data_IF_030434130898
#
_entry.id   IF_030434130898
#
_cell.length_a   1.000
_cell.length_b   1.000
_cell.length_c   1.000
_cell.angle_alpha   90.00
_cell.angle_beta   90.00
_cell.angle_gamma   90.00
#
_symmetry.space_group_name_H-M   'P 1'
#
loop_
_entity.id
_entity.type
_entity.pdbx_description
1 polymer ?
#
# COMPACT_ATOMS: atom_id res chain seq x y z
N UNK A 1 -2.40 18.51 -5.72
CA UNK A 1 -3.70 17.41 -5.53
C UNK A 1 -3.39 16.86 -6.57
N UNK A 2 -3.77 15.23 -6.66
CA UNK A 2 -3.98 14.24 -7.91
C UNK A 2 -4.98 15.15 -8.47
N UNK A 3 -4.64 14.67 -9.86
CA UNK A 3 -5.78 15.14 -11.01
C UNK A 3 -6.97 15.11 -10.83
N UNK A 4 -7.73 13.90 -10.02
CA UNK A 4 -8.90 13.42 -10.03
C UNK A 4 -9.42 13.77 -8.57
N UNK A 5 -9.22 14.59 -7.56
CA UNK A 5 -9.22 14.74 -6.39
C UNK A 5 -10.46 14.91 -6.30
N UNK A 6 -10.90 16.49 -6.86
CA UNK A 6 -12.07 17.32 -7.10
C UNK A 6 -13.00 16.45 -7.94
N UNK A 7 -13.48 15.14 -8.60
CA UNK A 7 -13.91 14.27 -9.02
C UNK A 7 -14.33 12.99 -7.90
N UNK A 8 -13.70 13.30 -6.89
CA UNK A 8 -14.17 12.27 -5.86
C UNK A 8 -12.85 10.70 -5.67
N UNK A 9 -12.09 10.69 -6.82
CA UNK A 9 -10.99 9.70 -7.22
C UNK A 9 -10.10 10.02 -5.93
N UNK A 10 -10.00 9.10 -5.44
CA UNK A 10 -8.92 8.56 -3.88
C UNK A 10 -8.34 7.22 -4.70
N UNK A 11 -6.67 7.73 -5.13
CA UNK A 11 -6.09 6.89 -5.25
C UNK A 11 -4.79 6.58 -4.27
N UNK A 12 -4.19 4.99 -4.29
CA UNK A 12 -3.63 4.69 -3.50
C UNK A 12 -2.07 3.81 -3.78
N UNK A 13 -0.70 4.22 -3.67
CA UNK A 13 0.34 3.14 -3.78
C UNK A 13 0.36 2.46 -2.85
N UNK A 14 0.10 1.31 -3.67
CA UNK A 14 0.36 -0.35 -2.45
C UNK A 14 1.61 -1.18 -3.34
N UNK A 15 2.12 -1.57 -2.33
CA UNK A 15 2.75 -2.72 -2.39
C UNK A 15 1.96 -3.93 -2.24
N UNK A 16 1.78 -5.04 -2.53
CA UNK A 16 1.00 -6.11 -2.31
C UNK A 16 1.75 -7.44 -1.39
N UNK A 17 2.69 -6.97 -1.24
CA UNK A 17 3.50 -8.13 -0.38
C UNK A 17 4.60 -8.80 -1.60
N UNK A 18 5.34 -9.74 -1.17
CA UNK A 18 6.29 -11.11 -1.84
C UNK A 18 4.99 -12.45 -1.87
N UNK A 19 4.04 -12.82 -3.18
CA UNK A 19 3.20 -13.24 -3.45
C UNK A 19 3.78 -14.46 -4.05
N UNK A 20 3.62 -15.54 -4.00
CA UNK A 20 4.18 -16.48 -5.03
C UNK A 20 3.25 -16.81 -6.29
N UNK A 21 3.23 -15.65 -6.52
CA UNK A 21 2.45 -15.91 -8.33
C UNK A 21 3.25 -16.27 -9.47
N UNK A 22 1.97 -17.04 -10.50
CA UNK A 22 2.80 -17.25 -11.48
C UNK A 22 3.77 -15.81 -12.07
N UNK A 23 3.41 -15.03 -12.06
CA UNK A 23 4.27 -13.70 -12.59
C UNK A 23 5.24 -13.70 -11.81
N UNK A 24 4.95 -13.52 -10.22
CA UNK A 24 6.50 -13.60 -9.81
C UNK A 24 7.36 -14.80 -9.75
N UNK A 25 7.07 -16.33 -9.79
CA UNK A 25 7.87 -17.31 -10.46
C UNK A 25 8.79 -16.92 -11.74
N UNK A 26 8.44 -16.05 -12.52
CA UNK A 26 9.32 -15.40 -13.59
C UNK A 26 10.78 -14.36 -12.86
N UNK A 27 10.60 -14.38 -12.06
CA UNK A 27 12.28 -13.61 -11.43
C UNK A 27 13.18 -14.70 -11.00
N UNK A 28 14.59 -14.49 -10.63
CA UNK A 28 15.46 -15.26 -10.88
C UNK A 28 15.24 -16.28 -9.64
N UNK A 29 15.43 -17.61 -9.94
CA UNK A 29 15.37 -18.30 -8.85
C UNK A 29 15.67 -18.02 -6.99
N UNK A 30 16.82 -17.45 -7.66
CA UNK A 30 17.52 -17.23 -5.92
C UNK A 30 16.27 -16.05 -5.43
N UNK A 31 14.98 -15.70 -5.69
CA UNK A 31 14.59 -14.56 -4.99
C UNK A 31 13.23 -15.48 -4.62
N UNK A 32 12.89 -16.74 -5.23
CA UNK A 32 11.51 -17.55 -4.58
C UNK A 32 11.68 -17.51 -3.45
N UNK A 33 12.60 -17.97 -2.55
CA UNK A 33 12.77 -17.70 -0.93
C UNK A 33 12.42 -16.60 -0.66
N UNK A 34 11.93 -15.43 -0.75
CA UNK A 34 11.14 -14.60 -0.66
C UNK A 34 9.89 -13.85 -0.94
N UNK A 35 9.28 -14.85 -1.34
CA UNK A 35 8.08 -15.29 -2.38
C UNK A 35 7.03 -15.96 -1.15
N UNK A 36 6.53 -15.40 0.14
CA UNK A 36 6.70 -15.96 1.05
C UNK A 36 4.86 -15.27 1.51
N UNK A 37 4.46 -14.33 1.51
CA UNK A 37 3.15 -13.81 1.52
C UNK A 37 2.09 -14.37 1.17
N UNK A 38 1.17 -14.57 1.93
CA UNK A 38 -0.16 -15.46 0.96
C UNK A 38 -1.37 -14.18 0.50
N UNK A 39 -1.52 -15.17 -1.02
CA UNK A 39 -2.49 -14.12 -1.36
C UNK A 39 -3.79 -13.24 -0.77
N UNK A 40 -4.05 -13.64 0.31
CA UNK A 40 -5.22 -13.15 1.36
C UNK A 40 -4.57 -11.90 1.75
N UNK A 41 -3.38 -11.55 1.80
CA UNK A 41 -2.84 -10.29 2.72
C UNK A 41 -3.46 -9.55 1.29
N UNK A 42 -2.71 -9.39 0.44
CA UNK A 42 -3.30 -8.76 -0.47
C UNK A 42 -4.53 -8.31 -1.08
N UNK A 43 -5.67 -9.34 -0.72
CA UNK A 43 -6.75 -9.30 -1.01
C UNK A 43 -7.34 -8.49 0.04
N UNK A 44 -7.24 -8.72 1.41
CA UNK A 44 -7.66 -8.41 2.22
C UNK A 44 -6.93 -6.40 2.64
N UNK A 45 -6.18 -6.33 2.47
CA UNK A 45 -5.90 -5.14 2.35
C UNK A 45 -6.82 -4.33 1.28
N UNK A 46 -7.01 -4.51 -0.30
CA UNK A 46 -7.79 -4.09 -0.99
C UNK A 46 -9.22 -3.95 -0.40
N UNK A 47 -9.95 -4.93 0.26
CA UNK A 47 -11.07 -5.22 1.23
C UNK A 47 -10.99 -3.49 2.39
N UNK A 48 -9.55 -3.53 2.90
CA UNK A 48 -9.68 -2.76 4.34
C UNK A 48 -9.66 -1.01 3.30
N UNK A 49 -8.88 -1.24 2.24
CA UNK A 49 -8.57 0.02 1.71
C UNK A 49 -9.95 0.79 1.40
N UNK A 50 -10.96 -0.42 0.75
CA UNK A 50 -12.00 0.28 -0.02
C UNK A 50 -12.99 0.30 0.67
N UNK A 51 -13.45 -0.47 2.13
CA UNK A 51 -14.88 -0.64 3.12
C UNK A 51 -15.02 1.18 3.61
N UNK A 52 -14.44 1.85 3.99
CA UNK A 52 -14.15 3.61 4.03
C UNK A 52 -13.45 4.27 3.51
N UNK A 53 -13.86 5.61 3.17
CA UNK A 53 -13.35 6.61 2.88
C UNK A 53 -12.28 7.48 3.32
N UNK A 54 -10.79 6.87 3.63
CA UNK A 54 -9.65 7.36 3.69
C UNK A 54 -8.79 8.07 3.29
N UNK A 55 -9.78 9.62 3.38
CA UNK A 55 -8.55 10.69 2.43
C UNK A 55 -7.51 10.99 2.52
N UNK A 56 -6.58 10.67 4.02
CA UNK A 56 -5.48 10.58 4.83
C UNK A 56 -4.13 10.03 4.14
N UNK A 57 -4.90 8.66 3.15
CA UNK A 57 -4.16 8.61 2.33
C UNK A 57 -4.05 7.96 0.93
N UNK A 58 -4.50 9.51 0.21
CA UNK A 58 -4.52 9.68 -0.37
C UNK A 58 -3.03 10.17 -1.09
N UNK A 59 -2.96 9.42 -2.34
CA UNK A 59 -1.32 9.33 -2.50
C UNK A 59 -0.41 9.28 -2.10
N UNK A 60 -0.14 8.16 -1.18
CA UNK A 60 0.35 7.33 0.08
C UNK A 60 1.00 6.48 -0.46
N UNK A 61 1.81 5.67 0.20
CA UNK A 61 2.16 4.18 0.11
C UNK A 61 1.95 3.38 0.94
N UNK A 62 1.72 2.69 0.55
CA UNK A 62 0.91 1.39 2.04
C UNK A 62 1.71 0.20 1.67
N UNK A 63 2.13 -0.58 2.70
CA UNK A 63 2.18 -1.83 2.32
C UNK A 63 1.30 -2.71 2.88
N UNK A 64 0.92 -3.85 2.40
CA UNK A 64 -0.32 -4.60 2.80
C UNK A 64 0.63 -5.79 3.34
N UNK A 65 1.55 -6.04 3.70
CA UNK A 65 3.01 -6.42 4.84
C UNK A 65 2.61 -6.04 6.30
N UNK A 66 1.81 -4.74 6.63
CA UNK A 66 2.26 -3.98 7.96
C UNK A 66 0.91 -4.07 8.62
N UNK A 67 0.92 -4.43 9.98
CA UNK A 67 0.50 -4.67 10.78
C UNK A 67 -0.64 -3.22 10.68
N UNK A 68 -1.65 -3.53 10.91
CA UNK A 68 -3.13 -2.54 10.11
C UNK A 68 -3.42 -1.26 12.05
N UNK A 69 -3.72 -2.21 12.76
CA UNK A 69 -3.70 -1.29 14.09
C UNK A 69 -2.58 -0.91 14.26
N UNK A 70 -1.34 -0.95 14.47
CA UNK A 70 -0.41 0.35 14.42
C UNK A 70 -0.23 0.88 12.99
N UNK A 71 -0.68 0.69 12.09
CA UNK A 71 -0.74 1.62 11.14
C UNK A 71 -1.40 2.65 11.44
N UNK A 72 -2.67 2.68 11.90
CA UNK A 72 -3.85 3.05 11.72
C UNK A 72 -3.31 4.46 13.26
N UNK A 73 -2.88 3.64 14.68
CA UNK A 73 -2.27 4.66 15.22
C UNK A 73 -1.28 5.48 14.79
N UNK A 74 -0.73 5.67 14.25
CA UNK A 74 -0.30 6.44 13.71
C UNK A 74 -0.18 7.49 12.35
N UNK A 75 -1.85 7.52 11.99
CA UNK A 75 -2.83 8.70 11.56
C UNK A 75 -1.98 10.13 11.65
N UNK A 76 -1.96 10.41 12.90
CA UNK A 76 -1.66 11.93 13.19
C UNK A 76 -0.58 12.06 12.77
N UNK A 77 0.67 11.38 13.41
CA UNK A 77 2.16 11.55 12.98
C UNK A 77 2.08 11.62 11.26
N UNK A 78 1.80 11.06 10.52
CA UNK A 78 2.04 10.84 8.66
C UNK A 78 0.92 11.65 8.08
N UNK A 79 0.45 12.33 8.89
CA UNK A 79 -0.51 13.34 8.16
C UNK A 79 -0.03 14.70 8.88
N UNK A 80 0.35 15.01 9.93
CA UNK A 80 1.43 16.04 10.66
C UNK A 80 2.74 16.55 9.66
N UNK A 81 3.59 15.47 9.61
CA UNK A 81 4.54 15.63 8.66
C UNK A 81 4.50 15.27 7.12
N UNK A 82 3.57 14.53 6.64
CA UNK A 82 3.29 14.24 5.56
C UNK A 82 4.16 13.20 4.85
N UNK A 83 4.12 12.03 6.03
CA UNK A 83 4.97 11.02 5.59
C UNK A 83 4.58 9.74 4.54
N UNK A 84 5.27 8.92 4.00
CA UNK A 84 4.42 7.76 3.00
C UNK A 84 4.35 8.27 1.71
N UNK A 85 4.88 9.35 1.54
CA UNK A 85 4.74 10.03 0.02
C UNK A 85 6.29 9.92 -0.43
N UNK A 86 6.69 9.24 -1.95
CA UNK A 86 7.62 9.26 -2.56
C UNK A 86 7.66 10.28 -3.26
N UNK A 87 8.85 10.69 -3.12
CA UNK A 87 9.19 12.61 -3.57
C UNK A 87 10.52 12.01 -4.45
N UNK A 88 10.91 12.84 -5.30
CA UNK A 88 11.81 13.37 -6.17
C UNK A 88 12.53 14.35 -5.80
N UNK A 89 13.49 14.97 -4.83
CA UNK A 89 13.59 16.33 -4.77
C UNK A 89 15.01 16.27 -5.46
N UNK A 90 15.26 17.55 -6.23
CA UNK A 90 16.51 17.86 -6.98
C UNK A 90 17.44 18.90 -6.02
#
# INVERSE_FOLDING_TARGET
>A
MTEYAEQGLLAYCVHPGAVNTDMAKKLPAYLHKVLRDDPEVAGDSKCFLSQERREWLAGRYINCTWDIPEFLSKEQDIVEHDKLKERMLF
#
